data_IF_834934601314
#
_entry.id   IF_834934601314
#
_cell.length_a   1.000
_cell.length_b   1.000
_cell.length_c   1.000
_cell.angle_alpha   90.00
_cell.angle_beta   90.00
_cell.angle_gamma   90.00
#
_symmetry.space_group_name_H-M   'P 1'
#
loop_
_entity.id
_entity.type
_entity.pdbx_description
1 polymer ?
#
# COMPACT_ATOMS: atom_id res chain seq x y z
N UNK A 1 1.23 42.03 -89.03
CA UNK A 1 1.60 43.62 -88.50
C UNK A 1 2.98 43.57 -87.76
N UNK A 2 3.55 43.58 -87.98
CA UNK A 2 5.12 44.56 -87.03
C UNK A 2 6.09 43.59 -85.95
N UNK A 3 6.66 42.84 -86.84
CA UNK A 3 8.15 43.32 -86.63
C UNK A 3 8.55 43.25 -84.73
N UNK A 4 9.65 42.78 -84.20
CA UNK A 4 11.15 42.99 -85.13
C UNK A 4 12.04 41.94 -84.15
N UNK A 5 12.82 41.23 -84.61
CA UNK A 5 14.18 41.25 -85.08
C UNK A 5 14.56 40.09 -82.83
N UNK A 6 15.70 39.42 -83.09
CA UNK A 6 17.03 39.29 -83.76
C UNK A 6 17.74 37.63 -84.08
N UNK A 7 17.93 37.02 -85.04
CA UNK A 7 19.11 35.61 -85.11
C UNK A 7 20.21 36.38 -83.67
N UNK A 8 21.06 34.91 -83.50
CA UNK A 8 22.23 34.31 -84.17
C UNK A 8 22.42 32.59 -83.56
N UNK A 9 23.07 31.90 -84.23
CA UNK A 9 24.08 30.46 -83.81
C UNK A 9 25.34 31.17 -83.11
N UNK A 10 25.64 29.94 -82.56
CA UNK A 10 26.54 29.59 -82.69
C UNK A 10 27.01 28.98 -81.07
N UNK A 11 28.28 27.85 -80.53
CA UNK A 11 29.39 27.44 -79.93
C UNK A 11 28.88 26.80 -78.81
N UNK A 12 29.10 25.43 -78.97
CA UNK A 12 29.71 24.43 -77.22
C UNK A 12 30.45 24.74 -76.92
N UNK A 13 30.58 24.98 -75.83
CA UNK A 13 32.12 25.07 -74.50
C UNK A 13 31.44 23.39 -73.61
N UNK A 14 32.00 22.95 -73.66
CA UNK A 14 31.91 21.84 -72.07
C UNK A 14 32.58 22.74 -71.43
N UNK A 15 32.29 22.65 -70.23
CA UNK A 15 32.50 22.92 -68.89
C UNK A 15 32.49 21.78 -67.96
N UNK A 16 33.22 21.29 -67.03
CA UNK A 16 33.09 20.07 -66.44
C UNK A 16 32.80 20.98 -65.25
N UNK A 17 31.66 19.77 -64.44
CA UNK A 17 30.83 20.08 -63.58
C UNK A 17 31.76 19.48 -62.67
N UNK A 18 32.24 19.74 -61.59
CA UNK A 18 32.73 19.87 -60.41
C UNK A 18 31.41 19.40 -59.24
N UNK A 19 31.55 17.83 -59.06
CA UNK A 19 30.62 17.63 -58.04
C UNK A 19 31.22 18.47 -56.65
N UNK A 20 30.61 19.70 -55.90
CA UNK A 20 30.57 20.31 -54.31
C UNK A 20 29.83 19.21 -53.88
N UNK A 21 29.94 18.13 -53.27
CA UNK A 21 29.37 17.84 -52.11
C UNK A 21 28.63 18.84 -50.99
N UNK A 22 27.88 19.84 -51.03
CA UNK A 22 27.44 19.88 -49.88
C UNK A 22 26.82 19.35 -49.37
N UNK A 23 27.04 19.11 -47.76
CA UNK A 23 26.90 18.10 -46.63
C UNK A 23 25.66 19.31 -46.32
N UNK A 24 24.30 19.11 -46.38
CA UNK A 24 23.58 19.39 -45.58
C UNK A 24 23.72 18.93 -44.12
N UNK A 25 24.29 19.37 -43.48
CA UNK A 25 24.24 19.34 -41.78
C UNK A 25 22.89 19.58 -41.57
N UNK A 26 21.91 18.96 -41.39
CA UNK A 26 20.79 19.37 -40.29
C UNK A 26 21.03 19.76 -39.43
N UNK A 27 20.04 20.49 -38.61
CA UNK A 27 20.57 21.39 -37.58
C UNK A 27 20.77 20.18 -36.16
N UNK A 28 21.14 20.25 -35.55
CA UNK A 28 21.25 18.96 -34.52
C UNK A 28 20.13 19.03 -33.52
N UNK A 29 19.10 17.56 -33.79
CA UNK A 29 18.98 16.90 -32.55
C UNK A 29 19.86 17.27 -31.30
N UNK A 30 19.39 18.34 -30.44
CA UNK A 30 19.98 18.24 -29.24
C UNK A 30 19.57 16.84 -28.61
N UNK A 31 20.26 15.64 -28.71
CA UNK A 31 20.51 14.53 -27.49
C UNK A 31 19.79 15.44 -26.40
N UNK A 32 18.92 15.70 -25.62
CA UNK A 32 18.77 15.67 -24.52
C UNK A 32 20.07 14.71 -23.27
N UNK A 33 21.28 15.42 -23.37
CA UNK A 33 22.05 14.97 -22.47
C UNK A 33 21.53 14.45 -21.83
N UNK A 34 21.85 12.83 -21.40
CA UNK A 34 20.91 11.91 -20.26
C UNK A 34 21.47 12.54 -18.97
N UNK A 35 20.70 13.59 -18.28
CA UNK A 35 21.05 14.12 -17.09
C UNK A 35 21.22 13.41 -16.05
N UNK A 36 22.51 13.02 -15.21
CA UNK A 36 23.12 11.93 -14.37
C UNK A 36 21.58 11.63 -13.48
N UNK A 37 21.13 11.08 -13.40
CA UNK A 37 20.39 10.73 -12.73
C UNK A 37 20.45 9.62 -12.11
N UNK A 38 21.19 10.09 -10.92
CA UNK A 38 21.49 8.95 -9.77
C UNK A 38 20.95 8.72 -8.62
N UNK A 39 20.22 7.60 -8.97
CA UNK A 39 18.91 7.56 -7.78
C UNK A 39 19.88 7.62 -6.50
N UNK A 40 19.39 8.39 -5.71
CA UNK A 40 19.53 8.74 -4.27
C UNK A 40 18.72 7.79 -3.36
N UNK A 41 19.62 7.52 -2.21
CA UNK A 41 18.88 6.72 -1.22
C UNK A 41 17.56 7.29 -1.04
N UNK A 42 16.25 6.21 -0.70
CA UNK A 42 15.72 7.02 0.48
C UNK A 42 15.32 6.14 1.38
N UNK A 43 14.71 7.07 2.65
CA UNK A 43 13.89 6.35 3.57
C UNK A 43 12.58 6.83 3.49
N UNK A 44 11.53 5.25 3.13
CA UNK A 44 10.26 5.51 2.67
C UNK A 44 9.67 5.09 4.57
N UNK A 45 8.08 5.61 5.40
CA UNK A 45 7.36 5.43 5.90
C UNK A 45 6.31 4.58 4.92
N UNK A 46 5.83 3.75 5.51
CA UNK A 46 4.67 3.00 4.66
C UNK A 46 3.59 2.17 6.21
N UNK A 47 2.01 2.98 6.26
CA UNK A 47 1.42 2.42 7.29
C UNK A 47 0.21 1.95 6.01
N UNK A 48 -0.83 1.58 7.29
CA UNK A 48 -2.04 0.76 6.44
C UNK A 48 -3.10 0.75 7.37
N UNK A 49 -4.34 0.52 7.19
CA UNK A 49 -5.54 0.40 8.03
C UNK A 49 -5.60 1.12 9.04
N UNK A 50 -5.65 2.40 8.60
CA UNK A 50 -5.61 3.31 9.92
C UNK A 50 -7.03 3.72 10.69
N UNK A 51 -7.90 2.99 9.60
CA UNK A 51 -9.36 3.08 9.99
C UNK A 51 -9.86 4.38 11.24
N UNK A 52 -9.30 5.61 10.44
CA UNK A 52 -9.76 6.49 11.08
C UNK A 52 -11.16 7.06 11.70
N UNK A 53 -11.45 7.60 13.00
CA UNK A 53 -13.17 7.74 12.86
C UNK A 53 -13.04 9.12 13.80
N UNK A 54 -13.25 10.34 13.05
CA UNK A 54 -13.57 11.36 13.55
C UNK A 54 -14.12 11.94 15.15
N UNK A 55 -13.60 12.30 15.88
CA UNK A 55 -14.04 12.37 17.55
C UNK A 55 -15.67 12.75 17.43
N UNK A 56 -16.15 13.68 16.55
CA UNK A 56 -17.73 13.55 16.28
C UNK A 56 -18.63 12.68 16.09
N UNK A 57 -17.96 11.36 15.34
CA UNK A 57 -18.71 10.31 15.15
C UNK A 57 -18.86 9.28 16.09
N UNK A 58 -18.32 9.79 16.97
CA UNK A 58 -18.48 8.41 18.52
C UNK A 58 -18.56 9.33 19.77
N UNK A 59 -19.40 9.03 20.50
CA UNK A 59 -19.11 9.22 22.18
C UNK A 59 -18.37 8.18 22.58
N UNK A 60 -17.95 7.53 22.02
CA UNK A 60 -17.54 5.84 23.23
C UNK A 60 -18.89 5.49 23.96
N UNK A 61 -19.97 5.16 23.50
CA UNK A 61 -21.05 4.75 24.32
C UNK A 61 -20.85 3.16 23.77
N UNK A 62 -21.98 2.98 24.44
CA UNK A 62 -22.33 0.80 24.37
C UNK A 62 -22.46 0.25 23.17
N UNK A 63 -22.94 1.64 21.98
CA UNK A 63 -22.86 0.54 20.52
C UNK A 63 -21.46 1.03 20.10
N UNK A 64 -20.65 1.94 20.34
CA UNK A 64 -19.75 1.53 19.82
C UNK A 64 -18.50 1.04 20.25
N UNK A 65 -18.65 0.42 21.43
CA UNK A 65 -17.89 -0.15 22.18
C UNK A 65 -18.12 -1.43 22.12
N UNK A 66 -19.56 -1.66 21.88
CA UNK A 66 -19.90 -3.33 21.58
C UNK A 66 -19.42 -3.48 20.55
N UNK A 67 -19.34 -2.48 19.36
CA UNK A 67 -19.32 -2.79 17.83
C UNK A 67 -17.63 -3.43 17.65
N UNK A 68 -16.98 -2.81 18.41
CA UNK A 68 -14.78 -2.67 18.42
C UNK A 68 -14.36 -3.80 18.98
N UNK A 69 -15.53 -4.21 20.30
CA UNK A 69 -15.26 -5.35 21.32
C UNK A 69 -15.06 -6.77 20.46
N UNK A 70 -16.27 -7.16 19.41
CA UNK A 70 -16.93 -7.94 18.48
C UNK A 70 -16.02 -7.61 17.40
N UNK A 71 -15.01 -6.68 17.05
CA UNK A 71 -14.65 -6.87 16.04
C UNK A 71 -12.70 -7.90 16.21
N UNK A 72 -11.92 -7.35 14.99
CA UNK A 72 -10.60 -7.71 14.94
C UNK A 72 -9.65 -7.19 15.61
N UNK A 73 -9.94 -6.47 17.12
CA UNK A 73 -8.89 -6.51 17.93
C UNK A 73 -8.51 -4.45 17.33
N UNK A 74 -8.72 -4.32 16.97
CA UNK A 74 -8.41 -2.76 16.85
C UNK A 74 -9.05 -2.34 17.88
N UNK A 75 -7.67 -1.52 18.34
CA UNK A 75 -7.79 -0.41 19.61
C UNK A 75 -8.48 1.11 19.11
N UNK A 76 -9.46 1.35 18.81
CA UNK A 76 -10.68 2.18 18.40
C UNK A 76 -10.37 3.10 19.14
N UNK A 77 -10.56 2.78 20.58
CA UNK A 77 -10.96 3.55 22.07
C UNK A 77 -9.67 4.91 21.63
N UNK A 78 -8.81 4.44 21.27
CA UNK A 78 -7.49 4.99 21.69
C UNK A 78 -7.36 5.72 19.80
N UNK A 79 -8.06 5.57 18.93
CA UNK A 79 -8.23 6.05 17.07
C UNK A 79 -7.18 7.35 17.06
N UNK A 80 -7.87 8.76 18.21
CA UNK A 80 -7.25 9.70 18.13
C UNK A 80 -5.77 9.72 18.30
N UNK A 81 -5.38 8.88 19.34
CA UNK A 81 -3.84 8.99 20.34
C UNK A 81 -3.25 8.15 19.35
N UNK A 82 -3.49 7.29 18.75
CA UNK A 82 -2.63 6.35 17.73
C UNK A 82 -2.37 7.09 16.91
N UNK A 83 -3.23 8.11 16.11
CA UNK A 83 -3.35 8.84 14.88
C UNK A 83 -2.40 9.79 15.24
N UNK A 84 -2.29 10.66 15.96
CA UNK A 84 -1.85 11.81 16.11
C UNK A 84 -0.47 11.49 16.89
N UNK A 85 0.17 10.26 17.63
CA UNK A 85 1.39 9.93 17.67
C UNK A 85 2.27 9.22 16.60
N UNK A 86 1.36 8.59 15.62
CA UNK A 86 1.60 8.24 14.49
C UNK A 86 2.23 9.57 13.41
N UNK A 87 1.32 10.39 13.56
CA UNK A 87 1.46 11.59 13.03
C UNK A 87 2.44 12.56 13.13
N UNK A 88 2.64 12.58 14.76
CA UNK A 88 3.82 13.33 15.71
C UNK A 88 5.55 12.38 15.15
N UNK A 89 5.41 11.13 15.35
CA UNK A 89 6.63 10.30 15.04
C UNK A 89 7.09 10.43 14.05
N UNK A 90 6.25 10.07 12.52
CA UNK A 90 6.57 10.66 11.33
C UNK A 90 6.97 11.69 11.32
N UNK A 91 6.64 12.62 11.46
CA UNK A 91 6.71 14.30 11.13
C UNK A 91 8.33 14.48 12.07
N UNK A 92 9.02 13.64 13.09
CA UNK A 92 9.84 13.84 13.75
C UNK A 92 11.25 12.72 13.38
N UNK A 93 10.81 11.92 12.71
CA UNK A 93 11.57 10.85 11.70
C UNK A 93 12.17 11.36 10.38
N UNK A 94 11.30 12.43 9.80
CA UNK A 94 11.46 12.87 7.97
C UNK A 94 12.13 11.70 7.26
N UNK A 95 10.64 11.01 7.26
CA UNK A 95 11.13 9.61 5.64
C UNK A 95 10.96 11.03 4.23
N UNK A 96 11.81 10.75 3.44
CA UNK A 96 11.37 10.91 2.15
C UNK A 96 9.91 10.92 1.39
N UNK A 97 9.03 10.16 2.18
CA UNK A 97 7.75 9.98 1.81
C UNK A 97 7.16 9.03 2.60
N UNK A 98 5.69 9.53 2.88
CA UNK A 98 4.81 8.36 4.04
C UNK A 98 4.04 7.72 2.74
N UNK A 99 3.71 6.55 2.86
CA UNK A 99 2.72 5.81 1.98
C UNK A 99 1.47 5.18 2.79
N UNK A 100 0.50 5.40 2.44
CA UNK A 100 -0.88 4.51 3.27
C UNK A 100 -1.24 3.57 2.15
N UNK A 101 -1.54 2.51 1.82
CA UNK A 101 -2.15 1.58 1.11
C UNK A 101 -3.43 1.51 1.69
N UNK A 102 -3.49 1.84 1.87
CA UNK A 102 -5.71 1.78 2.04
C UNK A 102 -6.16 1.57 3.52
N UNK A 103 -7.54 1.66 3.68
CA UNK A 103 -8.33 1.47 5.28
C UNK A 103 -7.68 2.65 5.55
N UNK A 104 -8.03 4.15 5.45
CA UNK A 104 -7.88 5.13 6.04
C UNK A 104 -8.99 5.32 6.73
N UNK A 105 -10.14 5.17 6.98
CA UNK A 105 -11.84 5.42 7.51
C UNK A 105 -11.81 4.19 8.37
N UNK A 106 -12.57 4.54 9.14
CA UNK A 106 -13.31 3.22 9.67
C UNK A 106 -14.19 2.41 8.64
N UNK A 107 -15.21 3.14 8.77
CA UNK A 107 -16.19 2.76 7.45
C UNK A 107 -16.43 3.98 6.59
N UNK A 108 -15.67 4.62 5.65
CA UNK A 108 -15.57 5.47 4.60
C UNK A 108 -16.71 6.33 4.99
N UNK A 109 -16.60 7.22 6.33
CA UNK A 109 -17.83 8.48 6.44
C UNK A 109 -16.58 9.60 6.21
N UNK A 110 -17.78 10.42 5.52
CA UNK A 110 -17.00 12.10 4.88
C UNK A 110 -16.26 12.50 5.98
N UNK A 111 -16.42 12.86 7.21
CA UNK A 111 -16.16 13.59 8.09
C UNK A 111 -14.47 12.99 8.88
N UNK A 112 -14.51 11.53 8.72
CA UNK A 112 -13.61 11.00 8.66
C UNK A 112 -12.79 11.06 8.22
N UNK A 113 -13.00 11.13 7.09
CA UNK A 113 -11.57 11.38 5.51
C UNK A 113 -11.04 12.99 5.72
N UNK A 114 -12.09 13.79 5.85
CA UNK A 114 -12.13 15.34 5.95
C UNK A 114 -11.17 15.89 7.61
N UNK A 115 -10.92 14.78 8.74
CA UNK A 115 -10.28 14.87 9.60
C UNK A 115 -9.05 14.21 8.92
N UNK A 116 -9.06 13.31 8.68
CA UNK A 116 -7.65 12.55 8.49
C UNK A 116 -6.88 13.46 7.58
N UNK A 117 -7.40 14.04 6.27
CA UNK A 117 -6.87 15.24 5.60
C UNK A 117 -5.91 15.76 6.33
N UNK A 118 -6.50 16.75 7.13
CA UNK A 118 -6.31 17.58 7.76
C UNK A 118 -5.35 17.56 8.80
N UNK A 119 -5.45 16.46 9.61
CA UNK A 119 -4.20 15.63 10.32
C UNK A 119 -3.15 14.80 9.46
N UNK A 120 -2.89 14.48 8.34
CA UNK A 120 -2.07 14.36 7.33
C UNK A 120 -1.51 15.25 6.51
N UNK A 121 -1.97 16.68 6.93
CA UNK A 121 -1.47 17.94 6.72
C UNK A 121 -0.38 18.64 7.24
N UNK A 122 -0.25 17.71 8.43
CA UNK A 122 1.10 18.58 9.22
C UNK A 122 2.23 17.59 8.82
N UNK A 123 2.36 16.58 8.09
CA UNK A 123 3.16 15.72 7.67
C UNK A 123 3.48 16.39 6.49
N UNK A 124 2.78 16.75 5.37
CA UNK A 124 2.65 17.60 4.16
C UNK A 124 3.25 19.14 4.35
N UNK A 125 3.42 19.82 5.11
CA UNK A 125 3.53 21.02 6.04
C UNK A 125 5.04 21.10 6.59
N UNK A 126 5.37 19.80 7.07
CA UNK A 126 6.98 19.56 7.35
C UNK A 126 7.95 18.96 6.03
N UNK A 127 7.50 19.08 4.80
CA UNK A 127 8.20 18.62 3.65
C UNK A 127 8.10 17.35 3.36
N UNK A 128 7.11 16.45 4.32
CA UNK A 128 7.15 15.14 3.58
C UNK A 128 6.22 14.35 2.57
N UNK A 129 6.30 14.08 1.71
CA UNK A 129 5.13 13.92 0.85
C UNK A 129 4.52 13.27 1.39
N UNK A 130 3.19 12.81 1.47
CA UNK A 130 1.85 11.34 1.79
C UNK A 130 1.40 11.10 0.14
N UNK A 131 1.29 9.70 0.20
CA UNK A 131 1.14 8.99 -0.81
C UNK A 131 -0.14 8.18 -0.31
N UNK A 132 -1.54 8.22 -1.11
CA UNK A 132 -2.86 7.41 -0.31
C UNK A 132 -3.13 6.61 -1.76
N UNK A 133 -3.60 5.31 -1.03
CA UNK A 133 -4.85 5.03 -1.85
C UNK A 133 -5.87 4.64 -0.99
N UNK A 134 -7.25 4.33 -1.94
CA UNK A 134 -8.19 3.62 -0.96
C UNK A 134 -8.18 2.73 -0.40
N UNK A 135 -8.68 2.16 0.49
CA UNK A 135 -8.79 0.52 0.75
C UNK A 135 -10.81 0.33 0.48
N UNK A 136 -11.22 -0.94 1.05
CA UNK A 136 -12.55 -1.78 0.68
C UNK A 136 -13.18 -0.64 1.39
N UNK A 137 -12.58 -0.35 2.87
CA UNK A 137 -13.81 0.19 4.05
C UNK A 137 -13.79 2.14 3.09
N UNK A 138 -13.25 2.39 2.35
CA UNK A 138 -13.07 4.03 2.35
C UNK A 138 -13.82 4.30 0.98
N UNK A 139 -14.22 4.04 0.39
CA UNK A 139 -15.57 4.39 -0.90
C UNK A 139 -16.72 4.27 -0.51
N UNK A 140 -17.68 5.03 -1.10
CA UNK A 140 -19.43 4.01 -0.89
C UNK A 140 -19.72 3.52 -0.23
N UNK A 141 -19.25 3.45 1.23
CA UNK A 141 -19.60 3.04 1.92
C UNK A 141 -21.12 2.63 2.36
N UNK A 142 -21.63 1.97 2.35
CA UNK A 142 -23.31 1.84 2.99
C UNK A 142 -23.39 1.92 4.61
N UNK A 143 -21.96 1.50 5.00
CA UNK A 143 -21.94 1.30 6.83
C UNK A 143 -21.11 3.05 7.43
N UNK A 144 -21.39 3.75 6.65
CA UNK A 144 -20.71 5.17 7.40
C UNK A 144 -21.91 5.41 8.31
N UNK A 145 -21.51 5.45 9.63
CA UNK A 145 -22.20 5.84 10.41
C UNK A 145 -21.39 6.33 11.54
N UNK A 146 -22.17 7.36 12.56
CA UNK A 146 -22.24 8.36 13.74
C UNK A 146 -22.94 7.47 14.84
N UNK A 147 -21.76 7.28 16.26
CA UNK A 147 -21.90 6.23 17.37
C UNK A 147 -22.49 6.82 18.49
N UNK A 148 -23.95 6.93 18.76
CA UNK A 148 -24.12 7.72 20.20
C UNK A 148 -25.05 6.90 21.18
N UNK A 149 -24.82 6.51 22.23
CA UNK A 149 -25.22 5.81 23.21
C UNK A 149 -25.50 4.15 22.86
N UNK A 150 -26.55 3.97 22.83
CA UNK A 150 -26.86 2.53 21.89
C UNK A 150 -27.32 2.44 20.95
N UNK A 151 -27.22 3.39 19.65
CA UNK A 151 -27.84 4.01 18.48
C UNK A 151 -26.71 4.43 17.69
N UNK A 152 -26.89 3.60 16.18
CA UNK A 152 -25.83 4.28 15.26
C UNK A 152 -26.86 5.44 14.58
N UNK A 153 -26.55 6.85 13.56
CA UNK A 153 -27.20 6.98 12.60
C UNK A 153 -25.98 7.25 11.33
N UNK A 154 -26.61 6.26 9.89
CA UNK A 154 -25.69 6.54 8.64
C UNK A 154 -25.81 8.07 8.17
N UNK A 155 -24.10 8.04 8.16
CA UNK A 155 -23.96 9.11 7.52
C UNK A 155 -22.99 9.50 6.03
N UNK A 156 -22.91 10.35 5.54
CA UNK A 156 -22.34 10.25 4.33
C UNK A 156 -21.33 10.14 3.91
N UNK A 157 -20.90 9.10 2.93
CA UNK A 157 -19.61 8.10 2.64
C UNK A 157 -18.86 9.26 1.32
N UNK A 158 -17.79 8.84 0.69
CA UNK A 158 -17.10 9.30 -0.47
C UNK A 158 -17.21 8.82 -1.28
N UNK A 159 -17.41 9.48 -2.75
CA UNK A 159 -17.12 8.68 -4.12
C UNK A 159 -15.82 8.67 -4.13
N UNK A 160 -15.31 8.29 -5.09
CA UNK A 160 -13.70 8.38 -6.08
C UNK A 160 -13.12 9.83 -6.12
N UNK A 161 -14.17 10.43 -6.88
CA UNK A 161 -13.72 11.86 -7.08
C UNK A 161 -14.08 12.93 -5.75
N UNK A 162 -14.76 12.88 -4.60
CA UNK A 162 -14.58 13.40 -3.36
C UNK A 162 -13.43 12.52 -3.00
N UNK A 163 -12.91 11.59 -2.93
CA UNK A 163 -11.44 11.24 -2.61
C UNK A 163 -10.66 11.41 -3.20
N UNK A 164 -10.17 11.60 -4.35
CA UNK A 164 -9.40 12.37 -5.08
C UNK A 164 -9.68 13.90 -4.76
N UNK A 165 -10.53 14.56 -4.18
CA UNK A 165 -10.80 16.21 -4.16
C UNK A 165 -10.17 16.26 -2.47
N UNK A 166 -10.74 15.33 -1.71
CA UNK A 166 -9.91 15.45 -0.61
C UNK A 166 -8.60 15.51 -0.15
N UNK A 167 -8.22 14.33 -0.87
CA UNK A 167 -6.68 13.86 -0.88
C UNK A 167 -5.87 14.38 -1.98
N UNK A 168 -6.33 15.33 -2.83
CA UNK A 168 -5.49 15.88 -4.20
C UNK A 168 -4.04 16.04 -3.72
N UNK A 169 -3.93 16.97 -2.25
CA UNK A 169 -2.52 17.27 -2.20
C UNK A 169 -1.70 15.62 -1.93
N UNK A 170 -2.36 14.84 -1.28
CA UNK A 170 -1.22 13.72 -1.08
C UNK A 170 -1.03 12.44 -2.43
N UNK A 171 -0.45 13.20 -2.94
CA UNK A 171 0.22 11.95 -4.02
C UNK A 171 -1.18 12.33 -6.11
N UNK A 172 -1.87 12.65 -5.72
CA UNK A 172 -2.73 12.79 -6.39
C UNK A 172 -2.31 14.23 -7.50
N UNK A 173 -2.39 15.56 -7.02
CA UNK A 173 -1.67 16.51 -8.07
C UNK A 173 -0.28 16.48 -8.48
N UNK A 174 0.86 15.73 -8.02
CA UNK A 174 2.08 15.65 -8.10
C UNK A 174 2.08 14.09 -9.20
N UNK A 175 1.26 13.24 -8.91
CA UNK A 175 1.53 12.47 -10.02
C UNK A 175 2.24 12.38 -11.22
N UNK A 176 2.99 11.69 -11.77
CA UNK A 176 3.38 11.54 -13.24
C UNK A 176 2.00 11.09 -14.03
N UNK A 177 1.82 10.10 -13.64
CA UNK A 177 0.46 9.66 -14.67
C UNK A 177 -0.77 9.18 -13.54
N UNK A 178 -1.95 9.11 -14.04
CA UNK A 178 -2.87 8.45 -13.26
C UNK A 178 -3.81 7.12 -14.25
N UNK A 179 -4.74 6.46 -13.80
CA UNK A 179 -5.54 5.83 -14.03
C UNK A 179 -6.61 6.40 -14.62
N UNK A 180 -7.70 6.39 -15.75
CA UNK A 180 -9.22 6.42 -15.59
C UNK A 180 -9.64 6.18 -15.19
N UNK A 181 -9.50 4.39 -14.84
CA UNK A 181 -10.57 3.44 -14.37
C UNK A 181 -10.63 3.20 -13.30
N UNK A 182 -9.41 4.24 -12.20
CA UNK A 182 -9.73 3.71 -10.96
C UNK A 182 -8.87 4.72 -10.17
N UNK A 183 -8.60 5.08 -8.94
CA UNK A 183 -7.73 6.07 -8.84
C UNK A 183 -6.16 6.00 -7.99
N UNK A 184 -5.74 4.93 -9.53
CA UNK A 184 -4.54 4.47 -9.57
C UNK A 184 -3.62 5.47 -9.50
N UNK A 185 -2.14 5.69 -9.27
CA UNK A 185 -1.17 6.48 -10.30
C UNK A 185 0.06 6.44 -9.67
N UNK A 186 1.20 6.94 -10.69
CA UNK A 186 2.41 7.13 -10.50
C UNK A 186 2.78 8.19 -9.95
N UNK A 187 4.09 7.84 -8.93
CA UNK A 187 4.36 9.08 -8.44
C UNK A 187 6.07 9.18 -8.48
N UNK A 188 6.73 9.95 -8.65
CA UNK A 188 8.09 10.11 -8.81
C UNK A 188 8.60 10.05 -7.30
N UNK A 189 9.27 9.39 -6.83
CA UNK A 189 10.26 9.21 -5.32
C UNK A 189 10.69 10.12 -5.33
N UNK A 190 11.69 9.92 -6.46
CA UNK A 190 13.37 10.52 -6.99
C UNK A 190 13.83 10.19 -8.24
N UNK A 191 14.57 11.09 -8.84
CA UNK A 191 14.63 10.61 -10.17
C UNK A 191 15.53 8.86 -10.11
N UNK A 192 14.72 8.09 -11.19
CA UNK A 192 15.24 7.10 -11.50
C UNK A 192 14.48 5.98 -10.45
N UNK A 193 13.34 6.43 -9.76
CA UNK A 193 12.69 5.53 -9.11
C UNK A 193 11.33 6.06 -8.68
N UNK A 194 10.17 5.57 -9.20
CA UNK A 194 8.91 5.49 -9.01
C UNK A 194 8.26 4.62 -7.86
N UNK A 195 7.08 4.62 -7.44
CA UNK A 195 5.82 4.14 -6.92
C UNK A 195 4.58 4.27 -7.90
N UNK A 196 4.04 2.91 -8.21
CA UNK A 196 2.60 2.63 -8.77
C UNK A 196 1.97 2.58 -7.37
N UNK A 197 0.86 3.20 -7.04
CA UNK A 197 0.02 3.56 -6.24
C UNK A 197 -1.31 2.38 -6.98
N UNK A 198 -1.38 1.55 -6.27
CA UNK A 198 -2.83 0.50 -7.47
C UNK A 198 -4.10 0.91 -6.68
N UNK A 199 -4.76 1.28 -6.96
CA UNK A 199 -6.67 0.86 -6.50
C UNK A 199 -7.30 -0.55 -7.28
N UNK A 200 -7.48 -1.18 -6.76
CA UNK A 200 -8.56 -1.77 -6.89
C UNK A 200 -9.67 -2.14 -6.43
N UNK A 201 -10.06 -1.13 -5.90
CA UNK A 201 -11.22 -1.15 -4.83
C UNK A 201 -12.46 0.31 -5.84
N UNK A 202 -12.55 0.13 -7.26
CA UNK A 202 -13.48 0.49 -7.66
C UNK A 202 -14.85 0.22 -7.43
N UNK A 203 -15.91 0.98 -7.60
CA UNK A 203 -17.14 0.94 -7.04
C UNK A 203 -17.87 -0.58 -7.89
N UNK A 204 -17.78 -0.97 -9.26
CA UNK A 204 -18.11 -2.09 -10.15
C UNK A 204 -17.26 -3.24 -9.48
N UNK A 205 -16.16 -2.80 -9.41
CA UNK A 205 -15.21 -4.12 -9.00
C UNK A 205 -14.15 -4.19 -7.85
N UNK A 206 -14.94 -4.12 -6.69
CA UNK A 206 -14.06 -4.08 -5.46
C UNK A 206 -13.20 -5.13 -4.99
N UNK A 207 -12.19 -5.26 -4.58
CA UNK A 207 -10.77 -5.95 -4.38
C UNK A 207 -10.51 -6.85 -5.73
N UNK A 208 -11.07 -5.90 -6.53
CA UNK A 208 -10.73 -6.37 -8.60
C UNK A 208 -9.72 -5.47 -9.38
N UNK A 209 -8.93 -6.22 -9.46
CA UNK A 209 -7.93 -5.71 -10.80
C UNK A 209 -9.19 -5.62 -11.95
N UNK A 210 -9.85 -4.44 -12.14
CA UNK A 210 -9.98 -4.34 -13.71
C UNK A 210 -9.00 -4.49 -14.97
N UNK A 211 -9.37 -4.70 -16.24
CA UNK A 211 -8.69 -5.00 -17.90
C UNK A 211 -8.15 -3.55 -17.87
N UNK A 212 -9.24 -2.68 -17.46
CA UNK A 212 -7.98 -1.22 -18.12
C UNK A 212 -6.73 -0.41 -17.32
N UNK A 213 -7.69 -0.90 -15.56
CA UNK A 213 -6.43 -0.41 -15.02
C UNK A 213 -5.32 -1.52 -15.23
N UNK A 214 -5.24 -2.95 -15.51
CA UNK A 214 -4.24 -3.72 -16.08
C UNK A 214 -3.66 -2.98 -17.35
N UNK A 215 -4.32 -2.73 -18.21
CA UNK A 215 -3.35 -2.12 -19.52
C UNK A 215 -2.87 -0.87 -19.04
N UNK A 216 -3.30 0.22 -18.38
CA UNK A 216 -2.96 1.31 -18.00
C UNK A 216 -1.61 0.63 -17.10
N UNK A 217 -1.33 0.03 -15.90
CA UNK A 217 -0.34 -0.70 -15.58
C UNK A 217 0.77 -0.80 -16.12
N UNK A 218 0.59 -1.81 -17.28
CA UNK A 218 1.57 -2.03 -18.16
C UNK A 218 1.75 -1.10 -18.71
N UNK A 219 1.27 -0.22 -19.17
CA UNK A 219 2.15 1.08 -20.10
C UNK A 219 2.75 2.05 -19.47
N UNK A 220 2.61 2.09 -17.57
CA UNK A 220 3.42 2.29 -16.87
C UNK A 220 4.84 1.79 -16.62
N UNK A 221 4.68 0.27 -16.41
CA UNK A 221 6.05 -0.31 -16.44
C UNK A 221 6.85 -0.42 -17.66
N UNK A 222 6.10 -0.32 -18.60
CA UNK A 222 6.92 -0.74 -20.15
C UNK A 222 7.47 1.03 -20.04
N UNK A 223 6.95 2.27 -19.64
CA UNK A 223 7.81 3.37 -19.73
C UNK A 223 9.06 4.05 -18.89
N UNK A 224 8.56 3.02 -17.07
CA UNK A 224 9.33 3.19 -16.11
C UNK A 224 10.78 2.41 -16.88
N UNK A 225 10.39 1.62 -17.22
CA UNK A 225 11.64 0.40 -18.03
C UNK A 225 12.47 1.09 -18.88
N UNK A 226 11.98 1.60 -19.91
CA UNK A 226 12.20 2.60 -21.40
C UNK A 226 13.04 3.69 -20.39
N UNK A 227 12.72 4.77 -19.28
CA UNK A 227 13.61 5.69 -18.55
C UNK A 227 14.54 4.88 -18.02
N UNK A 228 14.93 3.30 -17.82
CA UNK A 228 15.53 2.92 -16.80
C UNK A 228 15.21 3.11 -15.08
N UNK A 229 14.27 3.64 -14.54
CA UNK A 229 13.55 4.00 -13.30
C UNK A 229 13.46 2.10 -12.48
N UNK A 230 13.86 2.16 -11.35
CA UNK A 230 13.27 0.96 -10.64
C UNK A 230 11.44 1.34 -10.14
N UNK A 231 10.66 0.54 -9.64
CA UNK A 231 9.46 0.93 -9.43
C UNK A 231 9.09 0.04 -8.07
N UNK A 232 9.01 0.67 -7.41
CA UNK A 232 8.16 -0.05 -6.16
C UNK A 232 6.63 -0.15 -6.18
N UNK A 233 5.57 -1.09 -6.09
CA UNK A 233 4.46 -0.88 -5.91
C UNK A 233 3.58 -0.69 -4.02
N UNK A 234 2.29 -0.31 -4.65
CA UNK A 234 1.18 -0.36 -3.52
C UNK A 234 0.28 -0.61 -4.10
N UNK A 235 -0.64 -1.49 -2.53
CA UNK A 235 -2.11 -1.79 -3.12
C UNK A 235 -2.42 -2.20 -1.69
N UNK A 236 -3.91 -1.59 -1.45
CA UNK A 236 -4.57 -2.52 -0.32
C UNK A 236 -4.71 -3.74 -0.44
N UNK A 237 -5.39 -4.33 -1.01
CA UNK A 237 -5.30 -5.95 -0.96
C UNK A 237 -3.87 -6.74 -1.60
N UNK A 238 -3.78 -7.50 -0.76
CA UNK A 238 -2.53 -8.66 -1.25
C UNK A 238 -2.25 -8.78 -2.40
N UNK A 239 -0.87 -9.04 -2.91
CA UNK A 239 -0.73 -9.61 -4.00
C UNK A 239 -0.37 -10.76 -4.16
N UNK A 240 0.42 -11.18 -2.90
CA UNK A 240 0.39 -12.50 -2.86
C UNK A 240 -0.33 -13.08 -1.68
N UNK A 241 -0.78 -14.57 -1.71
CA UNK A 241 -1.33 -15.07 -0.50
C UNK A 241 -0.13 -15.68 0.87
N UNK A 242 -0.96 -14.63 1.98
CA UNK A 242 -0.22 -14.17 3.11
C UNK A 242 -0.36 -15.71 3.88
N UNK A 243 -1.66 -16.05 4.21
CA UNK A 243 -2.39 -16.89 4.48
C UNK A 243 -3.58 -17.88 3.68
N UNK A 244 -3.34 -19.68 3.15
CA UNK A 244 -3.82 -19.90 2.62
C UNK A 244 -5.67 -19.66 2.88
N UNK A 245 -6.04 -19.59 4.00
CA UNK A 245 -7.40 -19.34 4.56
C UNK A 245 -7.85 -17.46 4.10
N UNK A 246 -6.98 -16.54 4.07
CA UNK A 246 -7.21 -15.08 3.23
C UNK A 246 -6.36 -15.11 1.90
N UNK A 247 -7.18 -15.90 1.63
CA UNK A 247 -7.54 -15.79 -0.45
C UNK A 247 -8.55 -14.94 -0.92
N UNK A 248 -9.91 -15.67 -1.01
CA UNK A 248 -10.89 -15.00 -1.32
C UNK A 248 -11.22 -13.49 -0.57
N UNK A 249 -11.30 -12.77 -1.53
CA UNK A 249 -11.59 -11.28 -0.56
C UNK A 249 -9.97 -10.77 0.07
N UNK A 250 -9.16 -11.14 0.09
CA UNK A 250 -8.25 -10.62 1.14
C UNK A 250 -6.85 -10.18 -0.42
N UNK A 251 -6.27 -11.86 -1.20
CA UNK A 251 -6.13 -11.13 -2.08
C UNK A 251 -6.21 -10.41 -3.54
N UNK A 252 -6.14 -9.63 -4.30
CA UNK A 252 -6.46 -9.09 -5.50
C UNK A 252 -6.98 -10.14 -6.58
N UNK A 253 -8.31 -9.78 -7.23
CA UNK A 253 -9.07 -10.51 -7.31
C UNK A 253 -8.18 -10.49 -9.22
N UNK A 254 -8.22 -11.33 -9.61
CA UNK A 254 -6.92 -11.62 -10.64
C UNK A 254 -5.90 -10.82 -10.68
N UNK A 255 -4.96 -10.92 -9.58
CA UNK A 255 -3.60 -10.49 -8.85
C UNK A 255 -2.52 -11.63 -9.65
N UNK A 256 -2.98 -12.93 -9.81
CA UNK A 256 -1.97 -13.58 -10.94
C UNK A 256 -1.35 -12.85 -12.12
N UNK A 257 -2.36 -12.33 -12.79
CA UNK A 257 -1.75 -11.63 -14.12
C UNK A 257 -1.03 -10.22 -13.93
N UNK A 258 -1.11 -9.66 -12.87
CA UNK A 258 -0.91 -8.65 -12.47
C UNK A 258 0.90 -9.03 -11.72
N UNK A 259 0.74 -9.94 -10.74
CA UNK A 259 2.08 -10.20 -10.10
C UNK A 259 3.15 -10.90 -11.33
N UNK A 260 2.43 -11.86 -12.61
CA UNK A 260 2.84 -11.98 -13.62
C UNK A 260 3.73 -10.89 -14.60
N UNK A 261 2.65 -9.45 -14.26
CA UNK A 261 3.42 -8.39 -15.29
C UNK A 261 4.88 -7.75 -14.20
N UNK A 262 4.39 -7.88 -12.92
CA UNK A 262 5.19 -6.95 -11.52
C UNK A 262 6.67 -8.19 -11.83
N UNK A 263 6.81 -9.18 -11.86
CA UNK A 263 7.41 -10.17 -12.39
C UNK A 263 8.53 -9.89 -13.72
N UNK A 264 7.20 -9.53 -14.42
CA UNK A 264 8.12 -9.28 -16.02
C UNK A 264 8.84 -8.34 -16.21
N UNK A 265 8.21 -7.19 -15.54
CA UNK A 265 8.73 -5.70 -15.49
C UNK A 265 9.77 -5.26 -14.60
N UNK A 266 10.42 -6.31 -13.57
CA UNK A 266 10.97 -6.25 -12.51
C UNK A 266 10.97 -4.97 -11.49
N UNK A 267 9.46 -5.15 -11.24
CA UNK A 267 8.86 -4.28 -10.11
C UNK A 267 9.88 -4.59 -9.37
N UNK A 268 10.09 -3.83 -7.61
CA UNK A 268 11.46 -4.20 -6.95
C UNK A 268 10.26 -4.72 -5.58
N UNK A 269 9.51 -4.34 -5.16
CA UNK A 269 8.64 -4.78 -3.99
C UNK A 269 7.29 -4.19 -4.34
N UNK A 270 5.85 -5.25 -3.62
CA UNK A 270 4.92 -4.43 -3.42
C UNK A 270 4.73 -4.39 -1.67
N UNK A 271 3.98 -3.07 -1.58
CA UNK A 271 3.82 -3.15 -0.09
C UNK A 271 2.05 -2.71 -0.06
N UNK A 272 1.59 -3.53 0.79
CA UNK A 272 0.20 -3.76 1.41
C UNK A 272 -0.33 -3.71 2.40
N UNK A 273 -1.66 -3.95 2.76
CA UNK A 273 -2.27 -4.04 3.95
C UNK A 273 -3.53 -5.04 4.11
N UNK A 274 -4.51 -4.60 4.67
CA UNK A 274 -6.07 -5.27 4.34
C UNK A 274 -6.37 -6.53 5.35
N UNK A 275 -4.84 -7.79 5.66
CA UNK A 275 -5.05 -8.67 6.30
C UNK A 275 -4.87 -8.01 7.95
N UNK A 276 -4.38 -7.13 8.22
CA UNK A 276 -3.88 -6.52 9.14
C UNK A 276 -2.61 -7.19 10.42
N UNK A 277 -2.16 -8.46 9.63
CA UNK A 277 -1.69 -9.00 9.78
C UNK A 277 0.15 -8.35 9.00
N UNK A 278 1.17 -8.17 10.09
CA UNK A 278 2.42 -7.68 9.45
C UNK A 278 2.98 -9.39 9.04
N UNK A 279 3.38 -9.52 7.65
CA UNK A 279 3.58 -10.59 7.32
C UNK A 279 4.73 -10.18 5.89
N UNK A 280 6.03 -10.88 5.36
CA UNK A 280 6.18 -10.46 4.68
C UNK A 280 6.89 -12.45 3.55
N UNK A 281 6.00 -12.14 2.28
CA UNK A 281 6.14 -13.28 1.63
C UNK A 281 6.66 -12.59 0.43
N UNK A 282 6.94 -14.09 -0.70
CA UNK A 282 8.08 -13.75 -1.50
C UNK A 282 7.55 -15.15 -3.24
N UNK A 283 7.14 -13.48 -3.48
CA UNK A 283 6.81 -14.92 -4.88
C UNK A 283 7.58 -16.00 -5.50
N UNK A 284 7.47 -17.47 -6.38
CA UNK A 284 8.51 -18.41 -7.14
C UNK A 284 9.07 -17.49 -7.48
N UNK A 285 9.23 -16.37 -8.32
CA UNK A 285 10.45 -15.70 -9.56
C UNK A 285 10.81 -14.52 -8.18
N UNK A 286 10.69 -14.44 -6.60
CA UNK A 286 11.05 -13.21 -6.76
C UNK A 286 10.99 -12.00 -5.95
N UNK A 287 9.67 -11.74 -6.54
CA UNK A 287 9.23 -10.65 -5.83
C UNK A 287 8.37 -10.62 -4.32
N UNK A 288 9.01 -9.95 -3.86
CA UNK A 288 8.78 -9.56 -2.17
C UNK A 288 7.74 -8.66 -1.94
N UNK A 289 6.44 -9.44 -0.97
CA UNK A 289 5.31 -8.50 -0.65
C UNK A 289 5.65 -8.16 0.54
N UNK A 290 5.77 -7.22 1.40
CA UNK A 290 5.86 -6.32 2.90
C UNK A 290 4.09 -6.48 2.80
N UNK A 291 3.36 -7.28 3.56
CA UNK A 291 2.40 -6.46 4.27
C UNK A 291 2.48 -6.09 5.90
N UNK A 292 2.27 -5.04 5.85
CA UNK A 292 2.19 -3.87 7.35
C UNK A 292 1.14 -4.62 7.45
N UNK A 293 1.13 -4.91 8.80
CA UNK A 293 0.07 -5.18 10.38
C UNK A 293 -0.65 -3.58 10.35
N UNK A 294 -2.15 -3.51 10.39
CA UNK A 294 -3.33 -2.74 10.62
C UNK A 294 -2.09 -1.71 12.02
N UNK A 295 -2.45 0.03 11.51
CA UNK A 295 -1.53 1.03 12.63
C UNK A 295 -2.43 0.87 14.09
N UNK A 296 -3.96 0.33 13.88
CA UNK A 296 -4.86 0.90 15.16
C UNK A 296 -4.75 -0.94 15.76
N UNK A 297 -4.37 -1.81 15.32
CA UNK A 297 -4.33 -3.25 16.00
C UNK A 297 -2.70 -3.16 16.72
N UNK A 298 -2.44 -3.93 17.60
CA UNK A 298 -1.43 -4.45 18.75
C UNK A 298 -0.23 -5.05 17.66
N UNK A 299 0.71 -4.66 17.76
CA UNK A 299 1.20 -3.73 18.36
C UNK A 299 1.42 -2.07 18.06
N UNK A 300 0.69 -1.60 17.17
CA UNK A 300 0.55 -0.60 16.55
C UNK A 300 2.00 -0.15 15.88
N UNK A 301 2.23 -0.96 14.79
CA UNK A 301 3.17 -0.56 13.92
C UNK A 301 3.09 -0.32 12.55
N UNK A 302 4.12 0.58 12.10
CA UNK A 302 4.65 0.78 10.74
C UNK A 302 5.73 0.29 10.11
N UNK A 303 5.81 0.19 8.73
CA UNK A 303 7.52 -0.28 8.37
C UNK A 303 8.20 1.12 7.85
N UNK A 304 9.56 0.86 7.73
CA UNK A 304 10.23 1.50 7.36
C UNK A 304 10.80 0.74 6.27
N UNK A 305 11.18 1.26 5.14
CA UNK A 305 11.72 1.23 4.15
C UNK A 305 13.20 1.93 3.75
N UNK A 306 14.08 1.89 3.45
CA UNK A 306 15.34 2.14 3.29
C UNK A 306 15.77 1.24 1.65
N UNK A 307 15.53 2.56 0.81
CA UNK A 307 15.43 1.99 -0.72
C UNK A 307 17.15 2.77 -1.20
N UNK A 308 17.97 1.52 -1.36
CA UNK A 308 19.19 1.98 -2.50
C UNK A 308 18.71 1.23 -4.17
N UNK A 309 19.86 1.57 -5.27
CA UNK A 309 19.28 0.74 -6.45
C UNK A 309 19.43 -0.65 -6.30
N UNK A 310 20.55 -1.30 -5.52
CA UNK A 310 20.99 -2.64 -5.45
C UNK A 310 20.00 -3.26 -4.26
N UNK A 311 19.39 -2.96 -3.06
CA UNK A 311 18.92 -3.49 -2.27
C UNK A 311 18.06 -2.65 -1.36
N UNK A 312 16.80 -2.91 -0.77
CA UNK A 312 15.65 -2.62 -0.12
C UNK A 312 15.78 -3.16 1.63
N UNK A 313 15.89 -2.15 2.27
CA UNK A 313 16.08 -3.04 3.78
C UNK A 313 14.79 -2.64 4.25
N UNK A 314 13.59 -3.56 5.25
CA UNK A 314 12.24 -3.28 5.58
C UNK A 314 13.04 -3.36 6.79
N UNK A 315 12.01 -2.57 7.62
CA UNK A 315 11.60 -3.08 8.99
C UNK A 315 10.57 -2.59 10.00
N UNK A 316 9.97 -3.01 11.24
CA UNK A 316 8.90 -2.08 11.58
C UNK A 316 9.47 -1.41 12.47
N UNK A 317 8.82 -0.15 12.81
CA UNK A 317 8.67 0.60 13.94
C UNK A 317 7.19 0.65 14.76
N UNK A 318 7.44 0.59 16.12
CA UNK A 318 6.13 0.77 16.99
C UNK A 318 6.20 2.28 17.30
N UNK A 319 4.61 2.55 17.45
CA UNK A 319 4.41 3.73 17.92
C UNK A 319 4.10 4.01 19.01
N UNK A 320 4.80 5.20 19.58
CA UNK A 320 4.65 5.52 21.10
C UNK A 320 3.94 6.21 21.56
N UNK A 321 2.92 5.65 22.36
CA UNK A 321 2.05 6.80 22.36
C UNK A 321 1.23 6.16 23.98
N UNK A 322 0.59 6.99 24.86
CA UNK A 322 0.30 6.88 26.59
C UNK A 322 -0.44 5.31 27.18
N UNK A 323 -0.98 5.14 25.94
CA UNK A 323 -1.74 4.03 26.26
C UNK A 323 -1.53 2.50 25.69
N UNK A 324 -0.72 2.73 25.32
CA UNK A 324 0.23 1.53 24.39
C UNK A 324 -0.02 0.28 25.22
N UNK A 325 0.37 0.66 26.33
CA UNK A 325 -0.02 -1.88 26.90
C UNK A 325 -1.75 -1.67 27.41
N UNK A 326 -2.48 -0.59 26.83
CA UNK A 326 -4.20 -0.89 27.63
C UNK A 326 -4.16 -0.96 25.92
N UNK A 327 -3.86 -1.28 24.82
CA UNK A 327 -3.92 -0.96 23.32
C UNK A 327 -3.66 -2.37 23.42
N UNK A 328 -2.40 -2.96 23.77
CA UNK A 328 -2.09 -4.48 23.50
C UNK A 328 -3.51 -5.36 24.49
N UNK A 329 -3.29 -4.61 25.79
CA UNK A 329 -4.32 -5.76 26.80
C UNK A 329 -5.57 -5.73 25.75
N UNK A 330 -6.22 -5.16 25.54
CA UNK A 330 -7.47 -5.01 24.93
C UNK A 330 -7.42 -6.28 23.27
N UNK A 331 -6.22 -6.15 22.75
CA UNK A 331 -6.27 -7.37 21.61
C UNK A 331 -6.16 -8.57 22.36
N UNK A 332 -5.19 -8.74 22.96
CA UNK A 332 -4.97 -9.88 24.24
C UNK A 332 -6.27 -10.54 24.65
N UNK A 333 -7.36 -9.51 25.18
CA UNK A 333 -8.41 -9.45 25.65
C UNK A 333 -9.65 -10.41 24.61
N UNK A 334 -9.49 -9.65 23.37
CA UNK A 334 -10.43 -9.90 22.32
C UNK A 334 -9.79 -11.33 21.95
N UNK A 335 -8.52 -11.57 21.65
CA UNK A 335 -8.29 -13.17 21.19
C UNK A 335 -8.45 -13.67 22.42
N UNK A 336 -8.61 -13.87 23.88
CA UNK A 336 -9.10 -14.34 25.06
C UNK A 336 -10.40 -14.91 24.45
N UNK A 337 -10.98 -14.07 24.10
CA UNK A 337 -12.51 -14.04 24.18
C UNK A 337 -12.44 -14.43 22.81
N UNK A 338 -12.63 -14.56 21.95
CA UNK A 338 -12.30 -15.74 20.32
C UNK A 338 -11.76 -16.96 21.18
N UNK A 339 -10.49 -17.35 21.63
CA UNK A 339 -10.34 -18.43 21.80
C UNK A 339 -11.46 -19.25 22.94
N UNK A 340 -11.98 -18.30 24.07
CA UNK A 340 -13.17 -18.65 24.77
C UNK A 340 -14.26 -19.30 23.98
N UNK A 341 -14.85 -18.78 23.04
CA UNK A 341 -16.21 -18.86 22.06
C UNK A 341 -15.78 -20.05 21.21
N UNK A 342 -14.72 -20.06 20.66
CA UNK A 342 -14.26 -20.88 20.07
C UNK A 342 -14.17 -22.57 20.51
N UNK A 343 -13.93 -22.17 21.59
CA UNK A 343 -12.88 -23.51 22.49
C UNK A 343 -13.46 -23.61 23.70
N UNK A 344 -14.98 -24.15 23.97
CA UNK A 344 -15.46 -23.74 24.79
C UNK A 344 -15.06 -25.12 25.85
N UNK A 345 -15.07 -24.85 27.21
CA UNK A 345 -15.05 -26.00 27.96
C UNK A 345 -13.47 -25.94 27.84
N UNK A 346 -12.07 -25.38 27.36
CA UNK A 346 -10.95 -25.43 27.48
C UNK A 346 -10.48 -24.55 28.62
N UNK A 347 -9.52 -25.21 29.10
CA UNK A 347 -8.76 -24.52 30.32
C UNK A 347 -8.25 -23.25 30.11
N UNK A 348 -7.80 -22.48 30.87
CA UNK A 348 -6.49 -21.37 31.42
C UNK A 348 -5.69 -21.26 30.34
N UNK A 349 -4.83 -22.29 30.70
CA UNK A 349 -3.58 -22.34 29.80
C UNK A 349 -3.86 -22.48 28.58
N UNK A 350 -4.56 -23.41 27.57
CA UNK A 350 -5.35 -23.28 26.34
C UNK A 350 -5.43 -22.29 25.93
N UNK A 351 -6.51 -21.25 26.38
CA UNK A 351 -6.64 -20.06 26.23
C UNK A 351 -5.87 -18.79 26.06
N UNK A 352 -4.90 -18.85 26.96
CA UNK A 352 -3.58 -18.48 27.27
C UNK A 352 -2.64 -18.68 25.82
N UNK A 353 -2.77 -20.00 25.26
CA UNK A 353 -1.58 -20.31 24.58
C UNK A 353 -1.97 -19.74 23.21
N UNK A 354 -3.69 -19.98 23.12
CA UNK A 354 -4.02 -19.33 21.51
C UNK A 354 -4.24 -17.76 21.33
N UNK A 355 -3.99 -17.30 22.98
CA UNK A 355 -3.78 -15.29 22.44
C UNK A 355 -2.69 -15.22 22.29
N UNK A 356 -1.49 -15.74 22.90
CA UNK A 356 -0.23 -14.93 23.02
C UNK A 356 0.22 -16.07 21.42
N UNK A 357 -0.71 -16.93 20.91
CA UNK A 357 0.13 -16.88 19.22
C UNK A 357 -0.66 -16.01 18.31
N UNK A 358 -1.99 -15.34 18.54
CA UNK A 358 -2.46 -14.69 17.85
C UNK A 358 -1.21 -13.49 17.86
N UNK A 359 -0.79 -13.14 19.11
CA UNK A 359 -0.07 -11.78 19.89
C UNK A 359 0.74 -11.88 18.77
N UNK A 360 1.70 -12.72 18.55
CA UNK A 360 2.89 -13.23 18.23
C UNK A 360 2.58 -13.50 16.66
N UNK A 361 1.52 -13.63 16.11
CA UNK A 361 0.93 -13.82 14.23
C UNK A 361 0.43 -12.63 13.78
N UNK A 362 0.01 -11.53 14.80
CA UNK A 362 -0.47 -10.25 13.85
C UNK A 362 0.51 -9.43 14.69
N UNK A 363 1.63 -9.67 15.09
CA UNK A 363 3.06 -8.85 15.31
C UNK A 363 3.92 -9.62 13.88
N UNK A 364 3.54 -9.90 13.51
CA UNK A 364 4.93 -10.57 12.86
C UNK A 364 6.57 -11.47 13.40
N UNK A 365 5.82 -11.97 14.87
CA UNK A 365 6.97 -11.80 15.51
C UNK A 365 6.35 -13.35 16.36
N UNK A 366 6.19 -14.46 15.30
CA UNK A 366 5.51 -15.82 15.32
C UNK A 366 7.42 -16.49 16.00
N UNK A 367 8.34 -16.46 15.89
CA UNK A 367 9.44 -16.38 16.30
C UNK A 367 9.88 -16.47 17.83
N UNK A 368 9.32 -15.31 18.53
CA UNK A 368 8.83 -15.42 19.63
C UNK A 368 8.02 -16.81 20.54
N UNK A 369 7.18 -16.84 19.68
CA UNK A 369 5.99 -17.82 20.22
C UNK A 369 7.27 -19.26 20.63
N UNK A 370 6.20 -19.80 21.82
CA UNK A 370 6.98 -21.41 22.00
C UNK A 370 6.00 -22.43 21.69
N UNK A 371 6.48 -23.42 20.71
CA UNK A 371 5.70 -24.25 19.87
C UNK A 371 5.36 -25.08 21.04
N UNK A 372 4.31 -25.35 21.15
CA UNK A 372 3.17 -26.79 21.92
C UNK A 372 2.64 -27.37 21.42
N UNK A 373 3.22 -28.05 21.19
CA UNK A 373 2.36 -29.34 20.09
C UNK A 373 1.63 -30.42 20.92
N UNK A 374 1.67 -30.35 22.34
CA UNK A 374 0.63 -31.06 22.84
C UNK A 374 -0.75 -29.98 22.70
N UNK A 375 -0.46 -28.55 23.47
CA UNK A 375 -1.68 -27.59 23.47
C UNK A 375 -1.97 -27.44 21.52
N UNK A 376 -1.40 -27.19 20.60
CA UNK A 376 -1.77 -27.64 19.64
C UNK A 376 -3.03 -28.25 18.52
N UNK A 377 -2.48 -29.64 19.10
CA UNK A 377 -2.66 -31.09 18.93
C UNK A 377 -4.03 -31.05 19.72
N UNK A 378 -4.29 -30.21 20.89
CA UNK A 378 -5.53 -30.14 21.93
C UNK A 378 -6.52 -29.77 21.04
N UNK A 379 -6.09 -27.94 20.52
CA UNK A 379 -6.40 -27.01 19.92
C UNK A 379 -7.29 -27.76 18.71
N UNK A 380 -6.69 -28.53 18.00
CA UNK A 380 -6.92 -28.52 16.57
C UNK A 380 -7.53 -30.05 16.72
N UNK A 381 -7.73 -30.40 17.81
CA UNK A 381 -8.91 -31.53 17.86
C UNK A 381 -10.33 -31.25 18.30
N UNK A 382 -10.30 -29.88 18.87
CA UNK A 382 -11.69 -29.45 20.13
C UNK A 382 -12.51 -29.09 18.32
N UNK A 383 -11.50 -28.05 17.65
CA UNK A 383 -12.19 -27.44 16.44
C UNK A 383 -11.66 -27.60 15.45
N UNK A 384 -12.45 -28.31 14.39
CA UNK A 384 -11.34 -28.21 12.89
C UNK A 384 -11.38 -27.29 12.09
N UNK A 385 -11.96 -25.88 12.39
CA UNK A 385 -11.78 -24.73 11.46
C UNK A 385 -10.34 -23.68 12.49
N UNK A 386 -10.77 -24.16 13.37
CA UNK A 386 -9.17 -23.23 14.10
C UNK A 386 -8.14 -24.49 13.97
N UNK A 387 -8.22 -25.56 14.18
CA UNK A 387 -7.21 -26.70 13.72
C UNK A 387 -6.65 -26.60 12.36
N UNK A 388 -7.34 -25.72 11.21
CA UNK A 388 -7.03 -25.37 9.65
C UNK A 388 -6.43 -24.21 10.04
N UNK A 389 -7.25 -23.17 10.82
CA UNK A 389 -6.40 -21.72 10.73
C UNK A 389 -4.90 -21.91 11.58
N UNK A 390 -4.74 -22.49 12.93
CA UNK A 390 -3.75 -22.43 13.43
C UNK A 390 -2.64 -23.15 12.58
N UNK A 391 -2.95 -24.07 11.95
CA UNK A 391 -1.98 -25.02 10.73
C UNK A 391 -1.62 -23.95 9.77
N UNK A 392 -2.27 -23.25 9.22
CA UNK A 392 -1.72 -22.67 8.49
C UNK A 392 -0.66 -21.41 9.03
N UNK A 393 -1.20 -20.91 10.27
CA UNK A 393 -0.18 -20.32 10.86
C UNK A 393 1.16 -20.59 11.03
N UNK A 394 1.28 -21.90 11.34
CA UNK A 394 2.40 -23.36 11.16
C UNK A 394 2.99 -23.42 10.18
N UNK A 395 2.65 -23.19 8.85
CA UNK A 395 2.63 -23.70 7.51
C UNK A 395 3.73 -22.53 7.29
N UNK A 396 3.76 -21.82 7.81
CA UNK A 396 4.32 -20.12 7.96
C UNK A 396 6.03 -20.34 8.28
N UNK A 397 6.19 -20.75 9.40
CA UNK A 397 7.19 -21.27 10.17
C UNK A 397 7.48 -20.14 11.07
N UNK A 398 7.94 -20.42 12.38
CA UNK A 398 8.05 -19.73 13.55
C UNK A 398 9.20 -18.73 12.83
N UNK A 399 8.62 -17.71 11.93
CA UNK A 399 9.64 -16.50 11.39
C UNK A 399 9.52 -15.00 12.24
N UNK A 400 10.42 -14.35 11.98
CA UNK A 400 10.30 -13.13 12.16
C UNK A 400 10.07 -12.13 10.61
N UNK A 401 8.85 -11.71 10.66
CA UNK A 401 8.10 -10.67 9.68
C UNK A 401 8.29 -9.33 9.80
N UNK A 402 9.32 -9.13 10.71
CA UNK A 402 9.04 -7.50 11.27
C UNK A 402 10.25 -6.60 10.87
N UNK A 403 11.26 -7.65 9.81
CA UNK A 403 12.49 -7.41 9.21
C UNK A 403 13.09 -7.88 8.07
N UNK A 404 13.25 -7.67 6.84
CA UNK A 404 13.77 -8.25 5.53
C UNK A 404 14.74 -7.21 4.43
N UNK A 405 15.91 -8.00 4.46
CA UNK A 405 16.92 -7.50 3.53
C UNK A 405 16.13 -8.24 1.77
N UNK A 406 16.04 -7.19 1.00
CA UNK A 406 15.96 -7.94 -0.46
C UNK A 406 16.86 -7.39 -1.46
N UNK A 407 17.54 -7.64 -1.88
CA UNK A 407 18.65 -7.50 -3.18
C UNK A 407 18.18 -7.33 -4.61
N UNK A 408 18.47 -6.40 -5.67
CA UNK A 408 18.12 -6.54 -6.90
C UNK A 408 18.84 -8.01 -7.16
N UNK A 409 17.97 -8.60 -7.92
CA UNK A 409 19.01 -10.41 -8.83
C UNK A 409 18.86 -9.65 -10.09
N UNK A 410 20.25 -9.35 -10.83
CA UNK A 410 20.03 -8.77 -12.15
C UNK A 410 19.79 -10.08 -12.91
#
# INVERSE_FOLDING_TARGET
>A
MRNRKRNFFSSIMTVPIMLLAASFLFPGQKQAQAQDRSFVPLTLAAATDLHYIAPELTDGGECFTRLVENADGKAMAYCEEITDAFISQVTGEKPDALILTGDLTFNGAKASHEALAAKLSFIENAGIPVLVIPGNHDLNSTMAASFQGRSYTLVDSVDAGQFAEIYGDFGYREALAHDKASLSYVYELSPGLRILMLDVNTKEAPGTLTDDTFRWVRQQLKAARQAGDLVLAASHQTLLTHNRLFSDGYVIGKGSRLLELYEEYGVFCNLSGHIHIQHIAQSQKGLTEFVTSSLITSPCQYGILKVDPNELDYHTERISFFHAAEAEQFFRDTAWRMASQLLPDADDELYSHFTNLSVAYFSGRLDTHLKDEALFKDICARDPFIGFYLQSILEDGFQDHTQRKVTVGH
#
